data_IF_120353529611
#
_entry.id   IF_120353529611
#
_cell.length_a   1.000
_cell.length_b   1.000
_cell.length_c   1.000
_cell.angle_alpha   90.00
_cell.angle_beta   90.00
_cell.angle_gamma   90.00
#
_symmetry.space_group_name_H-M   'P 1'
#
loop_
_entity.id
_entity.type
_entity.pdbx_description
1 polymer ?
#
# COMPACT_ATOMS: atom_id res chain seq x y z
N UNK A 1 -5.47 -12.19 -21.59
CA UNK A 1 -6.33 -11.02 -21.12
C UNK A 1 -5.31 -10.76 -19.90
N UNK A 2 -4.76 -9.83 -19.29
CA UNK A 2 -3.96 -9.50 -17.79
C UNK A 2 -4.92 -9.12 -17.05
N UNK A 3 -4.98 -9.83 -16.03
CA UNK A 3 -5.84 -9.36 -14.67
C UNK A 3 -5.88 -7.76 -14.25
N UNK A 4 -6.77 -6.82 -14.11
CA UNK A 4 -6.69 -5.25 -13.62
C UNK A 4 -5.35 -5.28 -12.53
N UNK A 5 -4.54 -4.85 -13.01
CA UNK A 5 -3.36 -4.42 -11.29
C UNK A 5 -3.64 -3.05 -10.60
N UNK A 6 -3.43 -3.04 -9.62
CA UNK A 6 -3.33 -1.40 -9.01
C UNK A 6 -1.83 -1.43 -8.58
N UNK A 7 -1.23 -0.56 -9.02
CA UNK A 7 -0.17 -0.38 -8.38
C UNK A 7 -0.31 1.17 -7.60
N UNK A 8 0.27 0.60 -6.28
CA UNK A 8 0.77 1.47 -4.80
C UNK A 8 1.46 2.22 -4.07
N UNK A 9 2.16 3.20 -3.73
CA UNK A 9 3.18 3.67 -2.97
C UNK A 9 2.44 3.81 -1.75
N UNK A 10 3.43 3.85 -0.71
CA UNK A 10 2.95 4.22 0.50
C UNK A 10 4.26 4.14 1.56
N UNK A 11 4.46 4.64 2.87
CA UNK A 11 5.38 4.66 3.76
C UNK A 11 4.53 4.45 4.88
N UNK A 12 5.56 3.41 5.39
CA UNK A 12 5.83 2.65 7.14
C UNK A 12 6.33 3.34 7.56
N UNK A 13 6.04 4.52 8.85
CA UNK A 13 6.74 5.14 10.14
C UNK A 13 7.73 3.85 10.77
N UNK A 14 8.16 4.30 11.83
CA UNK A 14 8.31 3.56 13.15
C UNK A 14 7.99 3.07 13.83
N UNK A 15 6.69 3.35 14.01
CA UNK A 15 5.28 3.03 14.91
C UNK A 15 4.68 1.76 14.29
N UNK A 16 4.82 2.03 12.93
CA UNK A 16 4.13 1.23 11.89
C UNK A 16 2.89 1.90 11.30
N UNK A 17 2.76 3.15 11.78
CA UNK A 17 2.01 3.73 10.79
C UNK A 17 2.12 4.04 9.65
N UNK A 18 1.09 3.66 8.70
CA UNK A 18 0.84 3.59 7.12
C UNK A 18 0.54 5.65 6.63
N UNK A 19 1.58 5.76 5.93
CA UNK A 19 1.04 7.53 5.24
C UNK A 19 1.78 7.57 3.90
N UNK A 20 1.49 8.72 3.26
CA UNK A 20 1.88 9.01 2.26
C UNK A 20 1.34 7.68 1.03
N UNK A 21 -0.03 7.54 0.89
CA UNK A 21 -0.46 6.26 0.16
C UNK A 21 -0.76 7.41 -0.76
N UNK A 22 -0.50 6.59 -2.71
CA UNK A 22 -0.93 7.16 -3.66
C UNK A 22 -0.85 5.77 -4.67
N UNK A 23 -2.00 5.56 -5.54
CA UNK A 23 -1.97 4.93 -6.87
C UNK A 23 -1.18 5.48 -7.60
N UNK A 24 -0.17 5.02 -8.31
CA UNK A 24 0.89 5.34 -8.84
C UNK A 24 0.09 4.21 -10.37
N UNK A 25 -0.49 3.52 -10.56
CA UNK A 25 -1.19 3.15 -11.71
C UNK A 25 -2.30 1.99 -11.60
N UNK A 26 -3.46 3.16 -11.98
CA UNK A 26 -5.14 2.85 -11.61
C UNK A 26 -5.34 0.92 -12.50
N UNK A 27 -6.12 0.85 -11.75
CA UNK A 27 -6.93 -0.53 -12.87
C UNK A 27 -7.55 -0.40 -13.89
N UNK A 28 -7.68 0.96 -14.26
CA UNK A 28 -8.92 1.60 -15.12
C UNK A 28 -10.76 1.29 -14.66
N UNK A 29 -10.38 0.48 -13.18
CA UNK A 29 -11.80 0.35 -12.24
C UNK A 29 -11.99 1.32 -11.17
N UNK A 30 -12.31 2.29 -11.28
CA UNK A 30 -12.69 2.84 -10.19
C UNK A 30 -13.07 1.97 -8.45
N UNK A 31 -14.13 1.07 -8.81
CA UNK A 31 -14.23 0.48 -7.82
C UNK A 31 -12.77 -0.16 -6.73
N UNK A 32 -12.26 -1.16 -7.64
CA UNK A 32 -11.21 -1.66 -7.70
C UNK A 32 -10.18 -1.10 -6.68
N UNK A 33 -9.73 0.32 -7.73
CA UNK A 33 -8.82 1.40 -7.07
C UNK A 33 -9.30 1.89 -5.51
N UNK A 34 -10.60 2.14 -5.27
CA UNK A 34 -11.22 2.48 -3.56
C UNK A 34 -11.19 1.51 -2.90
N UNK A 35 -11.28 0.15 -3.38
CA UNK A 35 -10.96 -1.00 -2.41
C UNK A 35 -9.25 -0.93 -2.06
N UNK A 36 -8.60 -1.07 -3.00
CA UNK A 36 -7.57 -1.10 -2.94
C UNK A 36 -6.44 0.18 -1.65
N UNK A 37 -7.31 1.21 -1.87
CA UNK A 37 -6.74 2.43 -0.76
C UNK A 37 -7.13 2.33 0.37
N UNK A 38 -8.18 1.57 0.45
CA UNK A 38 -9.48 1.30 1.85
C UNK A 38 -8.34 -0.01 2.24
N UNK A 39 -7.93 -1.05 1.43
CA UNK A 39 -7.12 -2.14 2.35
C UNK A 39 -6.10 -1.63 2.73
N UNK A 40 -5.15 -0.66 1.97
CA UNK A 40 -3.91 -0.14 2.65
C UNK A 40 -4.25 0.23 3.78
N UNK A 41 -5.40 1.44 3.85
CA UNK A 41 -5.75 1.98 5.15
C UNK A 41 -5.78 1.53 6.51
N UNK A 42 -7.14 0.18 6.08
CA UNK A 42 -7.26 -0.75 7.17
C UNK A 42 -6.07 -1.89 7.99
N UNK A 43 -4.65 -1.55 6.84
CA UNK A 43 -4.09 -2.60 7.30
C UNK A 43 -2.85 -1.35 8.73
N UNK A 44 -3.51 -0.08 8.69
CA UNK A 44 -2.78 0.73 9.25
C UNK A 44 -3.47 0.46 10.81
N UNK A 45 -2.48 0.87 11.87
CA UNK A 45 -0.83 0.02 11.83
C UNK A 45 -0.70 -1.12 11.73
N UNK A 46 1.00 -1.02 11.22
CA UNK A 46 1.19 -2.38 11.16
C UNK A 46 2.01 -2.24 12.47
N UNK A 47 2.90 -3.38 12.63
CA UNK A 47 3.70 -3.88 13.11
C UNK A 47 4.76 -3.04 13.43
N UNK A 48 5.82 -2.63 14.49
CA UNK A 48 6.72 -1.27 14.66
C UNK A 48 7.97 -1.85 13.62
N UNK A 49 8.81 -0.86 13.14
CA UNK A 49 10.00 -1.31 12.53
C UNK A 49 10.67 -1.77 13.55
N UNK A 50 11.81 -2.76 13.08
CA UNK A 50 12.42 -3.46 14.06
C UNK A 50 13.43 -2.25 14.82
N UNK A 51 13.85 -2.32 16.09
CA UNK A 51 14.55 -1.53 16.84
C UNK A 51 16.09 -1.14 16.11
N UNK A 52 16.64 -2.22 15.53
CA UNK A 52 17.95 -1.94 14.45
C UNK A 52 17.86 -1.58 13.51
N UNK A 53 16.76 -1.29 12.73
CA UNK A 53 16.27 -0.36 11.58
C UNK A 53 16.55 1.07 11.51
N UNK A 54 18.00 1.17 11.37
CA UNK A 54 18.37 2.54 11.42
C UNK A 54 17.49 4.12 11.03
N UNK A 55 16.77 3.51 9.60
CA UNK A 55 15.63 4.70 9.06
C UNK A 55 14.29 5.39 9.87
N UNK A 56 13.83 6.10 9.68
CA UNK A 56 12.65 6.52 10.11
C UNK A 56 11.25 6.01 9.25
N UNK A 57 11.55 5.39 8.34
CA UNK A 57 10.44 5.34 7.43
C UNK A 57 10.89 3.89 6.71
N UNK A 58 10.37 3.69 6.01
CA UNK A 58 10.32 2.46 4.70
C UNK A 58 9.72 2.54 3.95
N UNK A 59 9.65 2.95 2.80
CA UNK A 59 8.79 3.35 1.75
C UNK A 59 8.44 1.97 0.92
N UNK A 60 7.34 1.46 0.98
CA UNK A 60 6.82 0.29 0.07
C UNK A 60 6.13 0.56 -1.20
N UNK A 61 6.67 -0.30 -2.44
CA UNK A 61 5.85 -0.82 -3.50
C UNK A 61 5.60 -1.86 -4.34
N UNK A 62 3.73 -1.94 -4.14
CA UNK A 62 3.51 -3.03 -3.72
C UNK A 62 1.87 -2.98 -5.16
N UNK A 63 1.80 -4.18 -5.25
CA UNK A 63 0.45 -4.23 -6.97
C UNK A 63 -0.70 -4.96 -6.19
N UNK A 64 -1.89 -4.68 -6.04
CA UNK A 64 -3.01 -5.58 -6.50
C UNK A 64 -3.05 -6.36 -7.73
N UNK A 65 -3.48 -7.92 -7.32
CA UNK A 65 -3.61 -8.30 -8.30
C UNK A 65 -5.30 -9.19 -8.29
N UNK A 66 -5.98 -8.40 -9.12
CA UNK A 66 -7.33 -8.45 -8.94
C UNK A 66 -8.06 -9.78 -10.11
N UNK A 67 -7.73 -11.06 -9.20
CA UNK A 67 -7.95 -12.33 -10.04
C UNK A 67 -9.63 -12.79 -9.68
N UNK A 68 -10.37 -13.22 -10.24
CA UNK A 68 -11.68 -13.36 -9.97
C UNK A 68 -11.38 -15.39 -9.64
#
# INVERSE_FOLDING_TARGET
MSAPRVYITFDILRDGTITNIEITQSSGIPEVDRSTLRAVQASSPLSPLPPDYSGNKVSVKFYFDFRR
#
